data_IF_605395186930
#
_entry.id   IF_605395186930
#
_cell.length_a   1.000
_cell.length_b   1.000
_cell.length_c   1.000
_cell.angle_alpha   90.00
_cell.angle_beta   90.00
_cell.angle_gamma   90.00
#
_symmetry.space_group_name_H-M   'P 1'
#
loop_
_entity.id
_entity.type
_entity.pdbx_description
1 polymer ?
#
# COMPACT_ATOMS: atom_id res chain seq x y z
N UNK A 1 -0.41 -33.17 9.93
CA UNK A 1 -0.45 -31.83 9.81
C UNK A 1 0.75 -31.51 10.34
N UNK A 2 0.68 -30.37 10.49
CA UNK A 2 2.17 -29.96 11.66
C UNK A 2 0.94 -28.90 13.08
N UNK A 3 1.19 -29.10 13.87
CA UNK A 3 0.64 -28.48 15.11
C UNK A 3 1.65 -27.92 16.04
N UNK A 4 0.87 -26.45 16.65
CA UNK A 4 2.25 -26.31 17.70
C UNK A 4 1.47 -26.14 18.93
N UNK A 5 2.52 -26.66 20.01
CA UNK A 5 1.67 -26.69 21.53
C UNK A 5 2.69 -25.49 22.26
N UNK A 6 1.65 -25.12 23.73
CA UNK A 6 2.58 -24.19 24.48
C UNK A 6 3.79 -25.29 25.52
N UNK A 7 4.24 -24.56 26.36
CA UNK A 7 5.09 -25.50 27.06
C UNK A 7 4.44 -26.27 28.25
N UNK A 8 2.78 -26.59 28.22
CA UNK A 8 2.16 -27.16 28.88
C UNK A 8 2.11 -27.82 27.93
N UNK A 9 2.18 -28.15 26.49
CA UNK A 9 1.82 -29.16 25.81
C UNK A 9 0.24 -29.02 25.19
N UNK A 10 -0.43 -27.98 25.66
CA UNK A 10 -1.96 -27.72 25.17
C UNK A 10 -1.59 -27.16 23.84
N UNK A 11 -2.78 -27.71 22.71
CA UNK A 11 -2.19 -27.21 21.33
C UNK A 11 -2.64 -25.85 21.13
N UNK A 12 -2.16 -25.05 20.11
CA UNK A 12 -2.27 -23.84 19.68
C UNK A 12 -2.93 -23.46 19.17
N UNK A 13 -4.66 -23.26 19.07
CA UNK A 13 -5.21 -22.97 18.01
C UNK A 13 -5.31 -21.30 17.28
N UNK A 14 -4.98 -21.45 16.84
CA UNK A 14 -5.32 -19.92 16.04
C UNK A 14 -4.38 -18.74 16.49
N UNK A 15 -4.16 -17.99 15.41
CA UNK A 15 -3.04 -17.25 15.74
C UNK A 15 -1.84 -17.24 17.02
N UNK A 16 -1.39 -18.39 16.53
CA UNK A 16 0.22 -18.33 16.92
C UNK A 16 1.15 -17.79 16.88
N UNK A 17 1.30 -16.70 18.10
CA UNK A 17 2.66 -15.86 17.80
C UNK A 17 4.09 -17.09 18.39
N UNK A 18 4.54 -17.98 17.49
CA UNK A 18 5.92 -18.05 17.80
C UNK A 18 7.02 -17.36 17.26
N UNK A 19 7.62 -17.08 18.42
CA UNK A 19 8.93 -15.67 18.37
C UNK A 19 9.83 -17.22 17.52
N UNK A 20 10.42 -16.73 15.76
CA UNK A 20 11.39 -17.02 15.24
C UNK A 20 12.70 -17.09 16.35
N UNK A 21 12.93 -18.47 16.96
CA UNK A 21 14.48 -18.18 17.73
C UNK A 21 15.57 -18.35 16.83
N UNK A 22 15.44 -18.92 16.39
CA UNK A 22 16.58 -19.51 15.18
C UNK A 22 17.15 -17.99 14.67
N UNK A 23 17.02 -17.16 13.82
CA UNK A 23 16.85 -16.28 13.10
C UNK A 23 16.60 -14.70 12.98
N UNK A 24 16.56 -14.29 14.36
CA UNK A 24 16.44 -12.91 14.01
C UNK A 24 18.08 -12.41 14.16
N UNK A 25 18.03 -11.81 12.74
CA UNK A 25 18.94 -10.81 12.49
C UNK A 25 19.03 -9.59 13.44
N UNK A 26 19.56 -9.49 14.88
CA UNK A 26 19.29 -8.49 14.91
C UNK A 26 19.88 -7.20 14.61
N UNK A 27 20.54 -6.99 13.47
CA UNK A 27 20.92 -6.06 12.71
C UNK A 27 20.16 -5.51 11.98
N UNK A 28 19.22 -6.21 11.64
CA UNK A 28 17.74 -5.95 10.93
C UNK A 28 16.44 -5.19 11.97
N UNK A 29 16.20 -3.88 11.63
CA UNK A 29 14.87 -3.49 12.61
C UNK A 29 13.83 -4.36 12.26
N UNK A 30 13.48 -4.56 11.04
CA UNK A 30 12.09 -5.57 10.71
C UNK A 30 12.41 -6.91 11.38
N UNK A 31 13.69 -7.55 11.92
CA UNK A 31 13.76 -8.96 12.27
C UNK A 31 13.04 -9.58 14.07
N UNK A 32 12.59 -7.95 14.53
CA UNK A 32 11.72 -7.72 15.95
C UNK A 32 10.25 -7.80 15.95
N UNK A 33 9.85 -8.11 14.40
CA UNK A 33 8.50 -8.45 14.38
C UNK A 33 8.20 -9.74 14.48
N UNK A 34 7.18 -10.22 15.55
CA UNK A 34 7.20 -11.58 15.68
C UNK A 34 6.55 -12.62 14.77
N UNK A 35 7.25 -13.48 13.62
CA UNK A 35 6.71 -14.19 13.05
C UNK A 35 5.29 -14.75 13.45
N UNK A 36 4.44 -14.61 12.66
CA UNK A 36 2.93 -15.37 13.63
C UNK A 36 2.47 -16.50 11.98
N UNK A 37 2.04 -17.58 13.14
CA UNK A 37 1.41 -18.61 12.11
C UNK A 37 0.15 -18.44 12.01
N UNK A 38 -0.70 -19.01 11.30
CA UNK A 38 -2.22 -19.34 11.90
C UNK A 38 -2.20 -21.38 11.56
N UNK A 39 -2.98 -21.66 12.85
CA UNK A 39 -3.52 -22.70 12.78
C UNK A 39 -5.23 -23.13 12.88
N UNK A 40 -5.67 -23.77 11.91
CA UNK A 40 -7.22 -23.56 11.56
C UNK A 40 -8.20 -24.48 13.20
N UNK A 41 -9.18 -23.36 13.43
CA UNK A 41 -9.92 -23.57 14.42
C UNK A 41 -10.63 -24.91 15.05
N UNK A 42 -10.71 -25.86 13.41
CA UNK A 42 -11.41 -26.79 13.48
C UNK A 42 -10.51 -28.11 13.73
N UNK A 43 -8.98 -27.47 13.90
CA UNK A 43 -8.26 -29.19 13.94
C UNK A 43 -6.98 -28.97 14.08
N UNK A 44 -6.89 -27.27 14.53
CA UNK A 44 -5.79 -26.78 15.16
C UNK A 44 -4.23 -27.11 13.99
N UNK A 45 -4.74 -27.84 12.91
CA UNK A 45 -3.16 -27.80 11.73
C UNK A 45 -2.75 -26.37 11.30
N UNK A 46 -1.81 -26.48 11.04
CA UNK A 46 -0.80 -25.23 10.46
C UNK A 46 -1.49 -25.01 8.92
N UNK A 47 -2.51 -23.87 8.66
CA UNK A 47 -2.29 -23.68 7.37
C UNK A 47 -1.51 -23.03 6.83
N UNK A 48 -1.39 -23.72 5.33
CA UNK A 48 -0.40 -23.04 4.72
C UNK A 48 -0.57 -22.56 2.85
N UNK A 49 -0.45 -21.71 2.56
CA UNK A 49 -0.75 -21.36 1.24
C UNK A 49 -1.79 -20.79 0.59
N UNK A 50 -2.72 -20.12 2.12
CA UNK A 50 -4.10 -20.15 1.81
C UNK A 50 -4.40 -18.70 2.40
N UNK A 51 -5.39 -18.20 1.61
CA UNK A 51 -6.35 -16.56 2.23
C UNK A 51 -7.18 -16.80 3.14
N UNK A 52 -6.94 -16.16 4.26
CA UNK A 52 -8.17 -15.87 5.36
C UNK A 52 -8.90 -14.59 5.31
N UNK A 53 -9.60 -14.97 4.97
CA UNK A 53 -10.93 -13.85 5.36
C UNK A 53 -11.57 -13.76 6.39
N UNK A 54 -10.64 -13.26 7.95
CA UNK A 54 -11.13 -13.23 9.58
C UNK A 54 -11.11 -12.04 10.38
N UNK A 55 -11.70 -11.75 11.38
CA UNK A 55 -10.82 -11.02 12.21
C UNK A 55 -9.62 -11.38 13.05
N UNK A 56 -8.85 -10.73 14.06
CA UNK A 56 -7.91 -11.54 14.48
C UNK A 56 -8.09 -11.98 15.85
N UNK A 57 -7.33 -12.56 16.63
CA UNK A 57 -7.14 -12.33 17.73
C UNK A 57 -7.20 -11.52 18.79
N UNK A 58 -8.15 -11.52 19.81
CA UNK A 58 -7.47 -10.40 21.05
C UNK A 58 -6.27 -9.83 21.16
N UNK A 59 -5.52 -10.97 21.40
CA UNK A 59 -4.24 -11.02 21.61
C UNK A 59 -3.65 -10.32 20.90
N UNK A 60 -3.76 -10.60 19.46
CA UNK A 60 -3.40 -9.48 18.09
C UNK A 60 -3.57 -8.44 18.02
N UNK A 61 -4.76 -8.18 18.26
CA UNK A 61 -5.81 -7.04 18.00
C UNK A 61 -6.71 -6.84 19.01
N UNK A 62 -6.68 -6.07 19.78
CA UNK A 62 -8.28 -6.32 20.42
C UNK A 62 -9.28 -5.38 20.16
N UNK A 63 -8.80 -4.24 19.42
CA UNK A 63 -9.94 -3.33 18.71
C UNK A 63 -10.48 -4.43 17.89
N UNK A 64 -10.13 -4.20 16.61
CA UNK A 64 -10.42 -5.01 15.77
C UNK A 64 -10.94 -6.47 16.28
N UNK A 65 -10.65 -7.14 17.46
CA UNK A 65 -11.07 -8.41 17.77
C UNK A 65 -12.63 -7.95 18.50
N UNK A 66 -12.89 -6.91 19.02
CA UNK A 66 -13.98 -6.22 19.74
C UNK A 66 -15.47 -5.64 18.87
N UNK A 67 -14.94 -5.27 17.66
CA UNK A 67 -15.36 -4.68 16.92
C UNK A 67 -15.95 -6.22 15.62
N UNK A 68 -15.28 -6.88 15.93
CA UNK A 68 -15.05 -8.17 14.58
C UNK A 68 -14.66 -7.47 13.19
N UNK A 69 -13.63 -6.71 13.49
CA UNK A 69 -13.39 -6.46 12.06
C UNK A 69 -12.41 -7.14 11.03
N UNK A 70 -13.29 -7.30 9.76
CA UNK A 70 -12.47 -8.63 8.70
C UNK A 70 -11.20 -7.94 8.39
N UNK A 71 -10.37 -9.04 8.09
CA UNK A 71 -8.97 -8.48 7.06
C UNK A 71 -9.16 -9.34 5.89
N UNK A 72 -8.57 -9.62 4.97
CA UNK A 72 -7.89 -10.47 4.07
C UNK A 72 -6.03 -10.44 4.77
N UNK A 73 -5.79 -11.75 5.00
CA UNK A 73 -4.52 -12.52 5.26
C UNK A 73 -4.13 -13.66 4.82
N UNK A 74 -2.77 -13.70 4.76
CA UNK A 74 -1.76 -14.55 3.63
C UNK A 74 -0.74 -15.09 4.41
N UNK A 75 -1.12 -16.65 4.45
CA UNK A 75 0.12 -17.43 5.00
C UNK A 75 0.70 -17.88 3.61
N UNK A 76 2.37 -18.30 4.05
CA UNK A 76 3.11 -18.83 3.47
C UNK A 76 3.11 -20.55 3.16
N UNK A 77 3.96 -21.15 2.22
CA UNK A 77 4.37 -22.26 2.31
C UNK A 77 4.84 -22.83 3.70
N UNK A 78 5.47 -22.21 4.74
CA UNK A 78 5.69 -22.85 6.01
C UNK A 78 4.72 -22.37 7.28
N UNK A 79 3.37 -21.78 6.52
CA UNK A 79 2.12 -21.43 7.57
C UNK A 79 3.05 -19.81 8.15
N UNK A 80 3.74 -18.85 7.52
CA UNK A 80 3.73 -18.01 8.22
C UNK A 80 3.00 -17.13 7.71
N UNK A 81 2.34 -16.15 8.44
CA UNK A 81 1.69 -14.83 8.05
C UNK A 81 2.83 -13.45 7.14
N UNK A 82 1.99 -13.60 6.07
CA UNK A 82 2.77 -12.36 5.39
C UNK A 82 3.05 -11.18 6.21
N UNK A 83 3.95 -10.24 6.54
CA UNK A 83 4.07 -8.98 7.64
C UNK A 83 5.16 -8.41 7.01
N UNK A 84 4.42 -6.80 6.92
CA UNK A 84 4.98 -5.78 6.61
C UNK A 84 6.15 -5.86 5.25
N UNK A 85 5.73 -6.27 4.44
CA UNK A 85 5.80 -6.53 2.98
C UNK A 85 4.77 -6.14 1.71
N UNK A 86 5.63 -6.10 0.57
CA UNK A 86 4.68 -6.55 -0.39
C UNK A 86 5.28 -7.48 -1.31
N UNK A 87 4.33 -8.30 -1.51
CA UNK A 87 4.68 -9.83 -1.69
C UNK A 87 3.87 -9.89 -2.90
N UNK A 88 3.86 -11.07 -3.72
CA UNK A 88 3.72 -11.80 -5.31
C UNK A 88 3.18 -13.00 -4.96
N UNK A 89 1.53 -12.91 -5.27
CA UNK A 89 0.89 -14.12 -4.85
C UNK A 89 -0.27 -14.62 -6.09
N UNK A 90 0.10 -15.34 -6.44
CA UNK A 90 -0.60 -15.82 -8.00
C UNK A 90 -0.50 -14.76 -9.44
N UNK A 91 0.79 -14.38 -9.09
CA UNK A 91 0.98 -13.35 -10.28
C UNK A 91 0.65 -12.07 -10.08
N UNK A 92 0.06 -11.44 -9.07
CA UNK A 92 -0.57 -10.31 -8.55
C UNK A 92 0.64 -9.70 -7.06
N UNK A 93 0.74 -8.53 -7.03
CA UNK A 93 1.32 -8.33 -5.96
C UNK A 93 0.55 -7.68 -4.90
N UNK A 94 0.40 -7.69 -3.35
CA UNK A 94 -0.31 -7.54 -2.31
C UNK A 94 0.58 -7.04 -1.33
N UNK A 95 0.03 -6.03 -0.69
CA UNK A 95 0.34 -5.08 0.50
C UNK A 95 -0.09 -6.04 1.74
N UNK A 96 0.86 -6.05 2.71
CA UNK A 96 0.37 -6.80 3.95
C UNK A 96 1.45 -5.87 5.27
N UNK A 97 0.59 -4.97 6.39
CA UNK A 97 1.02 -4.25 6.77
C UNK A 97 1.94 -4.71 8.43
N UNK A 98 2.56 -4.14 9.36
CA UNK A 98 3.19 -4.98 10.38
C UNK A 98 2.61 -6.41 10.91
N UNK A 99 1.05 -6.29 11.18
CA UNK A 99 0.54 -7.26 11.75
C UNK A 99 -0.15 -8.39 10.91
N UNK A 100 0.14 -7.85 9.58
CA UNK A 100 -0.37 -9.31 8.51
C UNK A 100 -1.46 -8.83 7.80
N UNK A 101 -1.96 -8.08 8.23
CA UNK A 101 -3.03 -7.61 7.67
C UNK A 101 -2.91 -7.18 6.14
N UNK A 102 -3.92 -7.72 5.09
CA UNK A 102 -3.78 -6.98 3.24
C UNK A 102 -4.11 -5.88 3.76
N UNK A 103 -3.65 -4.61 2.67
CA UNK A 103 -3.84 -3.82 2.67
C UNK A 103 -4.39 -2.97 1.48
N UNK A 104 -5.19 -2.02 1.24
CA UNK A 104 -5.70 -1.40 -0.44
C UNK A 104 -5.63 0.32 0.13
N UNK A 105 -6.29 0.74 -1.12
CA UNK A 105 -6.19 2.32 -1.08
C UNK A 105 -4.54 2.66 -1.54
N UNK A 106 -4.36 3.69 -1.35
CA UNK A 106 -2.73 4.44 -1.27
C UNK A 106 -1.94 3.98 0.23
N UNK A 107 -1.10 3.16 -0.44
CA UNK A 107 0.09 2.45 0.94
C UNK A 107 1.51 2.92 0.08
N UNK A 108 2.34 3.33 1.58
CA UNK A 108 3.37 3.55 1.68
C UNK A 108 4.75 2.41 2.01
N UNK A 109 5.66 2.46 1.59
CA UNK A 109 6.27 0.91 2.18
C UNK A 109 8.12 1.92 1.70
N UNK A 110 8.86 2.04 2.98
CA UNK A 110 10.58 1.41 2.77
C UNK A 110 11.19 0.74 1.89
N UNK A 111 11.34 0.89 0.72
CA UNK A 111 12.37 -0.65 -0.36
C UNK A 111 11.05 -1.74 0.18
N UNK A 112 9.74 -1.56 0.00
CA UNK A 112 8.61 -3.30 -0.04
C UNK A 112 8.84 -3.57 0.59
N UNK A 113 9.59 -3.38 2.12
CA UNK A 113 9.81 -4.53 2.82
C UNK A 113 9.56 -3.43 4.52
N UNK A 114 9.17 -2.28 4.47
CA UNK A 114 8.90 -2.00 5.58
C UNK A 114 7.37 -1.31 5.14
N UNK A 115 6.90 -1.70 5.68
CA UNK A 115 5.43 -0.83 6.01
C UNK A 115 5.32 0.41 6.54
N UNK A 116 4.84 1.23 5.98
CA UNK A 116 5.00 2.58 7.03
C UNK A 116 3.39 3.36 6.64
N UNK A 117 2.64 3.35 6.39
CA UNK A 117 0.94 3.75 6.25
C UNK A 117 0.60 2.96 5.24
N UNK A 118 -0.61 3.18 5.18
CA UNK A 118 -1.65 2.85 4.56
C UNK A 118 -2.62 4.27 4.52
N UNK A 119 -3.49 4.74 3.69
CA UNK A 119 -4.91 5.46 3.37
C UNK A 119 -5.88 5.71 2.14
N UNK A 120 -6.86 5.73 3.01
CA UNK A 120 -7.86 5.43 2.30
C UNK A 120 -8.26 6.31 1.37
N UNK A 121 -9.40 6.70 0.60
CA UNK A 121 -8.85 7.23 -0.85
C UNK A 121 -9.82 8.52 -0.78
N UNK A 122 -10.40 8.64 0.95
CA UNK A 122 -11.46 10.09 1.14
C UNK A 122 -10.93 10.38 2.39
N UNK A 123 -9.61 9.97 2.56
CA UNK A 123 -8.72 10.53 3.56
C UNK A 123 -8.34 11.77 3.18
N UNK A 124 -7.52 12.18 1.75
CA UNK A 124 -6.86 12.99 1.21
C UNK A 124 -7.47 13.77 -0.16
N UNK A 125 -7.15 15.10 -0.46
CA UNK A 125 -7.30 15.56 -1.00
C UNK A 125 -6.13 15.83 -2.44
N UNK A 126 -6.43 16.35 -3.55
CA UNK A 126 -5.62 16.98 -4.38
C UNK A 126 -4.15 17.42 -3.71
N UNK A 127 -4.63 18.58 -2.94
CA UNK A 127 -3.61 19.51 -2.81
C UNK A 127 -3.02 18.91 -1.58
N UNK A 128 -2.84 17.66 -1.17
CA UNK A 128 -2.22 16.91 0.21
C UNK A 128 -1.16 16.35 -0.94
N UNK A 129 -1.60 15.66 -2.20
CA UNK A 129 -0.72 14.99 -2.80
C UNK A 129 0.61 15.88 -3.61
N UNK A 130 0.13 16.86 -3.62
CA UNK A 130 0.54 18.19 -4.45
C UNK A 130 1.93 18.71 -3.46
N UNK A 131 1.46 18.99 -2.15
CA UNK A 131 2.51 19.72 -1.26
C UNK A 131 3.23 18.08 -0.40
N UNK A 132 2.74 17.06 -0.62
CA UNK A 132 3.11 16.13 -0.04
C UNK A 132 3.22 15.60 1.46
N UNK A 133 2.08 16.00 1.65
CA UNK A 133 1.58 15.90 3.04
C UNK A 133 1.53 14.81 3.35
N UNK A 134 1.20 13.22 2.43
CA UNK A 134 1.11 12.14 2.12
C UNK A 134 2.73 11.39 2.68
N UNK A 135 3.19 12.13 2.78
CA UNK A 135 4.87 11.30 3.53
C UNK A 135 4.86 11.59 5.06
N UNK A 136 4.40 10.27 5.70
CA UNK A 136 5.14 10.64 7.20
C UNK A 136 6.87 10.40 7.46
N UNK A 137 7.31 9.67 6.45
CA UNK A 137 9.37 9.48 6.15
C UNK A 137 9.61 10.10 4.62
N UNK A 138 10.88 9.99 4.89
CA UNK A 138 11.90 11.32 3.65
C UNK A 138 11.62 9.79 2.68
N UNK A 139 11.60 8.77 3.11
CA UNK A 139 12.23 7.65 1.79
C UNK A 139 10.86 6.57 1.55
N UNK A 140 9.80 6.38 1.98
CA UNK A 140 8.45 6.14 1.17
C UNK A 140 8.18 5.74 -0.18
N UNK A 141 7.90 4.97 -0.83
CA UNK A 141 7.14 4.68 -2.15
C UNK A 141 5.65 4.61 -1.95
N UNK A 142 5.09 5.52 -2.96
CA UNK A 142 3.74 5.49 -2.78
C UNK A 142 3.31 4.53 -4.06
N UNK A 143 2.34 3.39 -3.68
CA UNK A 143 1.56 2.35 -4.19
C UNK A 143 0.05 3.04 -3.63
N UNK A 144 -0.41 2.00 -4.92
CA UNK A 144 -1.80 1.64 -4.89
C UNK A 144 -2.02 0.14 -5.15
N UNK A 145 -2.87 0.17 -3.96
CA UNK A 145 -3.81 -1.05 -4.32
C UNK A 145 -5.18 -1.00 -4.45
N UNK A 146 -5.89 -2.01 -5.79
CA UNK A 146 -7.29 -1.30 -5.75
C UNK A 146 -8.12 -2.17 -4.66
N UNK A 147 -8.92 -1.11 -4.33
CA UNK A 147 -10.23 -1.97 -2.93
C UNK A 147 -11.31 -2.60 -3.79
N UNK A 148 -11.07 -2.38 -5.19
CA UNK A 148 -12.50 -3.14 -5.76
C UNK A 148 -12.64 -3.94 -5.60
N UNK A 149 -13.20 -4.81 -5.45
CA UNK A 149 -13.46 -6.79 -5.68
C UNK A 149 -13.47 -7.31 -6.40
N UNK A 150 -12.83 -6.46 -7.60
CA UNK A 150 -12.71 -6.94 -9.37
C UNK A 150 -10.99 -6.88 -9.24
N UNK A 151 -10.34 -6.60 -8.49
CA UNK A 151 -8.98 -6.57 -8.74
C UNK A 151 -8.06 -7.18 -7.22
N UNK A 152 -9.66 -7.33 -6.64
CA UNK A 152 -8.72 -8.73 -5.39
C UNK A 152 -7.45 -7.72 -4.31
N UNK A 153 -7.73 -6.37 -3.99
CA UNK A 153 -6.60 -6.04 -3.23
C UNK A 153 -5.61 -5.63 -3.59
N UNK A 154 -5.31 -6.41 -5.28
CA UNK A 154 -3.90 -6.13 -6.00
C UNK A 154 -3.23 -4.76 -6.34
N UNK A 155 -1.95 -4.69 -6.42
CA UNK A 155 -0.95 -3.82 -6.54
C UNK A 155 -1.52 -3.14 -8.50
N UNK A 156 -1.93 -1.60 -8.76
CA UNK A 156 -1.95 -1.45 -9.94
C UNK A 156 -0.50 -0.91 -10.02
N UNK A 157 -0.19 -1.55 -11.56
CA UNK A 157 0.66 -1.14 -12.28
C UNK A 157 1.03 -0.69 -13.49
N UNK A 158 1.61 -0.22 -14.37
CA UNK A 158 2.19 0.08 -15.70
C UNK A 158 1.18 1.10 -16.27
N UNK A 159 0.22 1.70 -15.81
CA UNK A 159 -1.25 2.41 -16.31
C UNK A 159 -1.42 3.88 -15.55
N UNK A 160 -2.29 4.86 -15.61
CA UNK A 160 -2.82 5.71 -15.55
C UNK A 160 -4.50 5.60 -14.71
N UNK A 161 -4.95 5.42 -13.80
CA UNK A 161 -6.05 5.09 -13.19
C UNK A 161 -6.93 6.13 -12.96
N UNK A 162 -7.92 6.41 -12.87
CA UNK A 162 -8.44 7.67 -12.13
C UNK A 162 -8.88 7.11 -10.59
N UNK A 163 -9.10 7.84 -10.00
CA UNK A 163 -9.02 7.37 -8.38
C UNK A 163 -10.26 8.38 -7.76
N UNK A 164 -10.91 8.62 -6.76
CA UNK A 164 -11.82 9.66 -6.61
C UNK A 164 -10.83 9.77 -4.78
N UNK A 165 -10.64 11.03 -4.68
CA UNK A 165 -10.21 11.06 -3.54
C UNK A 165 -11.23 12.21 -2.97
N UNK A 166 -11.28 12.78 -1.85
CA UNK A 166 -12.37 13.94 -0.96
C UNK A 166 -12.75 15.11 -1.73
N UNK A 167 -11.78 15.58 -2.60
CA UNK A 167 -12.28 16.76 -3.02
C UNK A 167 -12.79 16.45 -4.80
N UNK A 168 -12.46 15.13 -4.97
CA UNK A 168 -12.81 14.88 -6.89
C UNK A 168 -12.37 13.63 -7.11
N UNK A 169 -12.18 13.36 -8.43
CA UNK A 169 -12.05 12.18 -9.30
C UNK A 169 -11.03 12.62 -9.80
N UNK A 170 -9.27 12.12 -9.77
CA UNK A 170 -8.65 12.58 -10.40
C UNK A 170 -7.41 11.57 -11.28
N UNK A 171 -6.64 11.95 -12.25
CA UNK A 171 -5.99 11.14 -12.53
C UNK A 171 -4.76 10.24 -12.37
N UNK A 172 -4.00 9.22 -11.66
CA UNK A 172 -2.89 8.46 -11.05
C UNK A 172 -2.25 7.85 -11.94
N UNK A 173 -0.86 7.90 -12.19
CA UNK A 173 0.12 7.38 -12.72
C UNK A 173 0.99 6.42 -12.06
N UNK A 174 1.23 5.14 -12.51
CA UNK A 174 2.43 3.99 -11.84
C UNK A 174 3.08 3.18 -12.69
N UNK A 175 4.43 3.22 -12.37
CA UNK A 175 5.34 2.38 -12.90
C UNK A 175 5.45 1.05 -13.22
N UNK A 176 5.83 0.25 -14.03
CA UNK A 176 5.40 -1.26 -14.39
C UNK A 176 5.82 -1.58 -13.03
N UNK A 177 6.30 -1.09 -12.03
CA UNK A 177 7.03 -1.54 -10.58
C UNK A 177 6.35 -1.56 -9.68
N UNK A 178 4.79 -0.22 -10.07
CA UNK A 178 3.83 -0.09 -8.81
C UNK A 178 4.00 1.14 -8.48
N UNK A 179 5.35 1.86 -8.14
CA UNK A 179 5.89 2.87 -7.82
C UNK A 179 5.07 3.88 -8.58
N UNK A 180 3.95 5.34 -7.65
CA UNK A 180 3.61 6.24 -8.39
C UNK A 180 4.82 7.10 -9.32
N UNK A 181 4.33 7.71 -10.07
CA UNK A 181 5.06 8.67 -10.91
C UNK A 181 5.19 10.01 -10.09
N UNK A 182 6.70 10.64 -9.98
CA UNK A 182 7.03 11.37 -9.45
C UNK A 182 7.27 11.11 -7.96
N UNK A 183 7.71 12.31 -6.90
CA UNK A 183 7.79 12.04 -5.00
C UNK A 183 8.01 13.26 -4.83
N UNK A 184 7.50 12.84 -3.68
CA UNK A 184 7.28 14.33 -2.65
C UNK A 184 8.09 15.46 -3.04
N UNK A 185 9.19 15.42 -3.49
CA UNK A 185 9.84 16.63 -3.58
C UNK A 185 10.07 16.68 -5.62
N UNK A 186 9.85 16.03 -6.17
CA UNK A 186 10.35 15.85 -7.97
C UNK A 186 9.13 15.49 -8.90
N UNK A 187 8.70 16.53 -9.35
CA UNK A 187 7.89 16.20 -10.60
C UNK A 187 8.58 14.76 -11.63
N UNK A 188 7.83 14.26 -12.20
CA UNK A 188 7.76 13.69 -13.65
C UNK A 188 7.33 13.58 -14.80
N UNK A 189 8.02 13.75 -15.88
CA UNK A 189 7.57 13.90 -17.02
C UNK A 189 6.95 12.49 -17.86
N UNK A 190 5.83 11.91 -18.18
CA UNK A 190 5.68 10.89 -18.84
C UNK A 190 5.06 11.09 -19.90
N UNK A 191 5.41 11.07 -21.45
CA UNK A 191 3.92 11.38 -22.32
C UNK A 191 3.98 12.64 -22.26
N UNK A 192 4.27 14.14 -22.09
CA UNK A 192 3.66 15.01 -22.16
C UNK A 192 2.92 15.45 -20.77
N UNK A 193 2.65 14.70 -19.89
CA UNK A 193 1.82 14.90 -19.10
C UNK A 193 2.82 14.93 -17.63
N UNK A 194 2.76 15.78 -16.68
CA UNK A 194 3.20 15.90 -15.23
C UNK A 194 2.75 15.31 -14.30
N UNK A 195 3.43 14.59 -13.21
CA UNK A 195 2.98 13.81 -11.97
C UNK A 195 4.05 14.08 -10.96
N UNK A 196 3.07 14.19 -9.79
CA UNK A 196 3.48 14.05 -8.30
C UNK A 196 2.65 13.63 -7.54
N UNK A 197 3.98 12.83 -6.92
CA UNK A 197 3.59 11.66 -6.28
C UNK A 197 2.12 10.78 -6.54
N UNK A 198 2.44 10.13 -7.72
CA UNK A 198 1.54 10.13 -9.00
C UNK A 198 0.39 10.85 -9.50
N UNK A 199 -0.48 11.39 -8.84
CA UNK A 199 -1.38 12.61 -8.83
C UNK A 199 -0.26 13.15 -10.53
N UNK A 200 -1.67 12.96 -11.77
CA UNK A 200 -1.53 13.85 -12.49
C UNK A 200 -1.47 15.22 -12.67
N UNK A 201 -0.88 16.57 -12.93
CA UNK A 201 -1.22 17.78 -12.92
C UNK A 201 -1.75 18.36 -14.04
N UNK A 202 -2.95 18.77 -14.13
CA UNK A 202 -3.94 19.16 -14.78
C UNK A 202 -4.15 20.60 -14.27
N UNK A 203 -4.70 21.10 -15.47
CA UNK A 203 -5.85 22.34 -15.29
C UNK A 203 -6.61 22.50 -14.80
N UNK A 204 -7.04 23.56 -13.77
CA UNK A 204 -8.57 23.95 -13.36
C UNK A 204 -9.16 23.75 -14.37
N UNK A 205 -10.80 23.31 -14.19
CA UNK A 205 -11.64 23.29 -15.21
C UNK A 205 -12.13 25.04 -16.02
N UNK A 206 -11.86 25.94 -14.20
CA UNK A 206 -12.53 27.50 -14.39
C UNK A 206 -11.51 27.99 -15.71
N UNK A 207 -10.04 27.87 -15.30
CA UNK A 207 -9.23 28.74 -16.23
C UNK A 207 -9.01 27.84 -17.31
N UNK A 208 -8.79 26.46 -17.41
CA UNK A 208 -8.41 25.64 -18.84
C UNK A 208 -6.92 25.30 -18.53
N UNK A 209 -6.11 25.92 -18.10
CA UNK A 209 -4.77 25.83 -18.02
C UNK A 209 -4.48 26.00 -16.28
N UNK A 210 -3.09 24.97 -16.05
CA UNK A 210 -2.58 24.86 -14.74
C UNK A 210 -0.79 25.50 -15.03
N UNK A 211 -0.59 25.67 -14.13
CA UNK A 211 1.13 26.09 -13.95
C UNK A 211 1.80 25.08 -13.21
N UNK A 212 2.70 24.07 -13.85
CA UNK A 212 3.65 23.66 -13.18
C UNK A 212 5.06 24.51 -13.18
N UNK A 213 5.60 24.25 -11.76
CA UNK A 213 7.00 24.57 -12.05
C UNK A 213 7.78 23.53 -11.60
N UNK A 214 8.48 23.25 -12.69
CA UNK A 214 9.80 22.70 -12.84
C UNK A 214 10.88 22.82 -11.60
N UNK A 215 12.16 21.66 -11.94
CA UNK A 215 12.87 21.49 -10.71
C UNK A 215 13.92 22.55 -11.19
N UNK A 216 14.36 23.19 -12.26
CA UNK A 216 15.04 24.54 -12.57
C UNK A 216 14.41 25.77 -12.65
N UNK A 217 13.65 25.80 -12.00
CA UNK A 217 12.65 27.37 -11.55
C UNK A 217 11.92 27.57 -13.19
N UNK A 218 11.37 26.81 -13.82
CA UNK A 218 10.97 26.92 -15.33
C UNK A 218 9.61 26.49 -14.91
N UNK A 219 8.44 27.16 -15.45
CA UNK A 219 7.27 27.27 -15.41
C UNK A 219 6.37 26.64 -16.80
N UNK A 220 5.92 25.36 -17.32
CA UNK A 220 4.94 25.03 -17.89
C UNK A 220 3.77 25.04 -17.53
N UNK A 221 2.65 25.10 -18.45
CA UNK A 221 1.55 25.50 -18.45
C UNK A 221 0.70 24.27 -19.31
N UNK A 222 -0.01 23.11 -18.42
CA UNK A 222 -0.42 22.24 -18.93
C UNK A 222 -2.49 22.61 -19.08
N UNK A 223 -2.86 21.70 -19.99
CA UNK A 223 -4.31 21.48 -20.49
C UNK A 223 -5.13 20.86 -18.89
N UNK A 224 -6.55 20.91 -19.40
CA UNK A 224 -7.54 20.05 -18.44
C UNK A 224 -6.97 18.72 -18.47
N UNK A 225 -6.37 18.25 -19.59
CA UNK A 225 -5.83 16.93 -19.66
C UNK A 225 -4.28 16.53 -19.19
N UNK A 226 -3.98 17.44 -18.65
CA UNK A 226 -2.37 17.41 -18.19
C UNK A 226 -1.29 17.60 -18.91
N UNK A 227 -1.44 17.70 -20.35
CA UNK A 227 -0.72 18.07 -21.54
C UNK A 227 -0.06 19.05 -21.35
N UNK A 228 1.21 19.54 -22.08
CA UNK A 228 2.15 20.51 -22.37
C UNK A 228 1.46 21.19 -22.88
N UNK A 229 0.93 22.61 -22.85
CA UNK A 229 0.59 23.36 -24.22
C UNK A 229 2.05 24.16 -24.53
N UNK A 230 2.21 24.12 -25.52
CA UNK A 230 3.29 25.20 -26.31
C UNK A 230 2.48 26.34 -27.21
N UNK A 231 2.86 27.50 -27.41
CA UNK A 231 2.94 28.55 -27.68
C UNK A 231 2.07 29.67 -27.35
N UNK A 232 2.26 30.93 -28.04
CA UNK A 232 1.57 31.90 -27.08
C UNK A 232 0.09 31.91 -26.92
N UNK A 233 -0.84 31.86 -25.85
CA UNK A 233 -2.13 31.88 -25.70
C UNK A 233 -2.28 33.34 -25.16
N UNK A 234 -3.46 34.08 -25.96
CA UNK A 234 -3.97 34.97 -25.85
C UNK A 234 -4.68 34.93 -24.33
N UNK A 235 -4.26 35.46 -22.86
CA UNK A 235 -5.09 35.73 -21.67
C UNK A 235 -6.60 36.55 -22.17
#
# INVERSE_FOLDING_TARGET
GTYGFDEYGIMLPWWTQVASVSNADKSNPTSDIPTRFYAGYDGGSLQRNVWLWMYPSDNLIQDDFNDGEYSWWRTDQNGEVYQNKIKKVNGRYYAFDGLGRMQTGFVLFDTRSTFVAQYDMDAWSSEDFIEGNIYGIEKADLYFFSPDELNDGSMQTGKELEIELEDGVYTFGFKSDGVAYGNRNRLKKVNDSYYINGLRLEADEEYGYGVVREDDDSYRVVNANGKTVTGKKKV
#
